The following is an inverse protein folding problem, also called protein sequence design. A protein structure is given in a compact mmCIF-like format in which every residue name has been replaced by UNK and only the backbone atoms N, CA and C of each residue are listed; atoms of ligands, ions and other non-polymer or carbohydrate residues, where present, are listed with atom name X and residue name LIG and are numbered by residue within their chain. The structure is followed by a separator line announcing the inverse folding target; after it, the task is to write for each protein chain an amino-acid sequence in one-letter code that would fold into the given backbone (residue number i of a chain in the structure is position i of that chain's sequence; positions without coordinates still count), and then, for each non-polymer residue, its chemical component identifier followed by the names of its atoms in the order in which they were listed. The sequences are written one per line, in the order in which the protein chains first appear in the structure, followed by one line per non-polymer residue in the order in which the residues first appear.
data_IF_827987146963
#
_entry.id   IF_827987146963
#
_cell.length_a   1.000
_cell.length_b   1.000
_cell.length_c   1.000
_cell.angle_alpha   90.00
_cell.angle_beta   90.00
_cell.angle_gamma   90.00
#
_symmetry.space_group_name_H-M   'P 1'
#
loop_
_entity.id
_entity.type
_entity.pdbx_description
1 polymer ?
#
# COMPACT_ATOMS: atom_id res chain seq x y z
N UNK A 1 -11.46 -13.19 12.42
CA UNK A 1 -11.66 -12.26 11.01
C UNK A 1 -11.64 -10.75 11.59
N UNK A 2 -10.55 -10.03 10.78
CA UNK A 2 -10.49 -8.46 11.27
C UNK A 2 -11.07 -8.31 9.56
N UNK A 3 -12.31 -7.54 9.58
CA UNK A 3 -13.18 -7.31 8.51
C UNK A 3 -12.02 -6.72 7.66
N UNK A 4 -12.19 -7.79 6.34
CA UNK A 4 -11.44 -7.03 5.38
C UNK A 4 -11.64 -5.63 4.45
N UNK A 5 -12.64 -5.32 5.06
CA UNK A 5 -12.82 -3.39 4.55
C UNK A 5 -11.90 -2.80 5.22
N UNK A 6 -11.44 -2.91 6.49
CA UNK A 6 -11.14 -1.60 7.66
C UNK A 6 -9.27 -2.01 7.22
N UNK A 7 -9.31 -3.26 7.05
CA UNK A 7 -7.46 -3.60 6.26
C UNK A 7 -7.23 -2.64 4.70
N UNK A 8 -8.06 -3.11 3.97
CA UNK A 8 -7.85 -1.70 3.16
C UNK A 8 -7.61 -0.73 2.50
N UNK A 9 -8.18 0.03 3.77
CA UNK A 9 -8.59 1.32 4.31
C UNK A 9 -7.35 1.90 4.90
N UNK A 10 -6.44 0.63 5.56
CA UNK A 10 -5.53 1.26 6.51
C UNK A 10 -4.36 0.86 5.37
N UNK A 11 -4.13 0.00 4.60
CA UNK A 11 -3.13 -0.07 3.16
C UNK A 11 -3.54 1.24 2.67
N UNK A 12 -4.46 1.77 2.15
CA UNK A 12 -4.69 2.79 1.26
C UNK A 12 -4.24 4.51 2.13
N UNK A 13 -4.33 4.52 3.69
CA UNK A 13 -3.81 5.59 4.18
C UNK A 13 -2.20 5.41 4.21
N UNK A 14 -1.23 4.15 4.67
CA UNK A 14 -0.12 3.86 4.19
C UNK A 14 0.24 4.37 3.39
N UNK A 15 -0.02 4.00 2.20
CA UNK A 15 0.43 4.82 0.57
C UNK A 15 0.24 6.04 0.55
N UNK A 16 -0.74 6.75 0.96
CA UNK A 16 -0.94 7.78 0.59
C UNK A 16 -0.43 8.49 1.87
N UNK A 17 0.37 8.52 3.09
CA UNK A 17 1.03 9.29 3.72
C UNK A 17 2.44 9.75 2.72
N UNK A 18 3.04 8.99 1.77
CA UNK A 18 4.27 8.90 0.53
C UNK A 18 4.03 9.22 -0.78
N UNK A 19 2.42 8.89 -1.54
CA UNK A 19 1.95 9.12 -2.34
C UNK A 19 1.28 9.94 -2.63
N UNK A 20 0.98 10.43 -3.65
CA UNK A 20 -0.29 11.21 -4.37
C UNK A 20 -1.15 10.10 -5.29
N UNK A 21 -2.38 9.92 -5.33
CA UNK A 21 -3.14 8.99 -6.06
C UNK A 21 -3.80 9.78 -6.76
N UNK A 22 -4.04 9.77 -8.12
CA UNK A 22 -5.13 9.87 -9.35
C UNK A 22 -6.32 9.33 -8.89
N UNK A 23 -7.46 10.10 -9.35
CA UNK A 23 -8.99 9.15 -8.61
C UNK A 23 -9.07 8.04 -9.61
N UNK A 24 -8.50 7.75 -10.92
CA UNK A 24 -8.61 6.36 -11.39
C UNK A 24 -8.05 5.15 -10.53
N UNK A 25 -7.08 5.66 -9.92
CA UNK A 25 -6.64 4.29 -8.97
C UNK A 25 -7.30 4.19 -8.12
N UNK A 26 -8.35 4.35 -8.14
CA UNK A 26 -8.97 3.80 -6.84
C UNK A 26 -10.43 2.69 -7.66
N UNK A 27 -11.26 2.29 -6.85
CA UNK A 27 -12.76 1.60 -6.87
C UNK A 27 -13.91 2.14 -6.88
N UNK A 28 -14.64 1.94 -6.88
CA UNK A 28 -15.90 2.65 -6.73
C UNK A 28 -16.77 3.11 -5.21
N UNK A 29 -15.88 1.92 -4.59
CA UNK A 29 -16.16 2.47 -3.28
C UNK A 29 -14.73 3.20 -2.21
N UNK A 30 -13.71 3.57 -3.59
CA UNK A 30 -12.86 4.37 -2.88
C UNK A 30 -12.00 3.83 -1.95
N UNK A 31 -11.62 2.74 -2.67
CA UNK A 31 -10.24 2.21 -2.03
C UNK A 31 -9.13 1.77 -3.10
N UNK A 32 -8.40 1.32 -2.82
CA UNK A 32 -6.91 1.78 -4.13
C UNK A 32 -7.65 0.24 -4.83
N UNK A 33 -6.94 0.51 -5.83
CA UNK A 33 -6.74 -0.77 -7.04
C UNK A 33 -5.53 -1.39 -6.82
N UNK A 34 -5.63 -3.08 -7.10
CA UNK A 34 -4.72 -3.61 -6.56
C UNK A 34 -3.56 -3.39 -7.62
N UNK A 35 -3.94 -3.17 -8.99
CA UNK A 35 -2.85 -2.41 -9.89
C UNK A 35 -1.66 -1.62 -9.61
N UNK A 36 -2.76 -0.03 -8.34
CA UNK A 36 -2.25 0.86 -8.06
C UNK A 36 -1.56 0.51 -7.04
N UNK A 37 -1.72 -0.53 -5.95
CA UNK A 37 -1.34 -0.68 -4.87
C UNK A 37 0.36 -1.50 -5.42
N UNK A 38 0.08 -1.93 -6.65
CA UNK A 38 1.68 -2.86 -7.28
C UNK A 38 2.54 -1.78 -7.89
N UNK A 39 1.83 -0.30 -8.15
CA UNK A 39 2.43 0.85 -8.62
C UNK A 39 3.24 1.57 -7.54
N UNK A 40 2.00 1.43 -6.43
CA UNK A 40 2.41 2.04 -5.32
C UNK A 40 3.92 1.56 -4.86
N UNK A 41 4.01 0.18 -4.29
CA UNK A 41 5.42 -0.51 -3.98
C UNK A 41 6.54 -0.38 -5.00
N UNK A 42 6.53 -0.38 -6.51
CA UNK A 42 7.18 -0.11 -7.51
C UNK A 42 8.08 1.68 -7.34
N UNK A 43 6.86 2.57 -7.02
CA UNK A 43 7.80 3.96 -6.81
C UNK A 43 8.32 3.75 -5.70
N UNK A 44 7.56 3.56 -4.61
CA UNK A 44 8.76 3.82 -3.68
C UNK A 44 9.96 3.20 -3.36
N UNK A 45 10.08 1.80 -4.12
CA UNK A 45 11.25 1.09 -4.05
C UNK A 45 11.77 2.07 -5.20
N UNK A 46 11.25 2.06 -6.45
CA UNK A 46 12.41 3.03 -7.14
C UNK A 46 13.09 4.26 -6.77
N UNK A 47 12.28 5.18 -5.99
CA UNK A 47 12.53 6.64 -5.53
C UNK A 47 13.12 6.06 -4.42
N UNK A 48 13.91 5.21 -4.12
CA UNK A 48 14.37 5.27 -2.68
C UNK A 48 13.77 5.57 -1.42
N UNK A 49 12.43 5.58 -1.57
CA UNK A 49 11.27 5.33 0.02
C UNK A 49 11.83 5.04 0.87
N UNK A 50 11.91 3.46 0.47
CA UNK A 50 12.19 2.49 1.15
C UNK A 50 13.38 1.75 0.41
N UNK A 51 14.41 0.99 1.15
CA UNK A 51 15.69 0.44 0.97
C UNK A 51 15.72 -0.99 0.52
N UNK A 52 14.37 -1.75 0.92
CA UNK A 52 13.87 -2.92 0.61
C UNK A 52 12.32 -3.38 0.92
N UNK A 53 11.97 -4.30 0.45
CA UNK A 53 10.23 -4.79 0.48
C UNK A 53 9.81 -4.79 1.98
N UNK A 54 10.93 -5.68 2.74
CA UNK A 54 11.18 -5.85 3.96
C UNK A 54 10.83 -4.69 4.83
N UNK A 55 11.73 -3.95 4.74
CA UNK A 55 12.01 -2.45 5.25
C UNK A 55 10.42 -1.82 5.41
N UNK A 56 9.97 -1.56 4.14
CA UNK A 56 8.17 -1.08 3.95
C UNK A 56 7.20 -2.05 4.26
N UNK A 57 7.68 -3.28 4.48
CA UNK A 57 5.98 -4.42 5.43
C UNK A 57 6.91 -4.06 6.69
N UNK A 58 7.85 -3.48 7.59
CA UNK A 58 8.18 -2.87 9.04
C UNK A 58 7.51 -1.58 9.25
N UNK A 59 7.72 -1.14 8.11
CA UNK A 59 7.57 0.81 8.62
C UNK A 59 5.60 0.42 8.66
N UNK A 60 5.20 -0.46 7.68
CA UNK A 60 3.86 -0.39 7.37
C UNK A 60 3.51 -0.90 8.85
N UNK A 61 3.84 -2.00 9.35
CA UNK A 61 3.31 -2.79 10.91
C UNK A 61 3.53 -2.05 11.77
N UNK A 62 4.74 -1.07 11.66
CA UNK A 62 5.06 -0.25 12.77
C UNK A 62 4.11 1.00 13.03
N UNK A 63 4.20 1.79 11.83
CA UNK A 63 3.68 2.98 12.13
C UNK A 63 2.30 3.35 11.99
N UNK A 64 1.60 2.23 11.21
CA UNK A 64 0.27 1.76 10.57
C UNK A 64 -0.28 0.78 11.57
N UNK A 65 0.36 0.16 11.67
CA UNK A 65 -0.68 -1.65 12.42
C UNK A 65 -0.90 -2.36 11.24
N UNK A 66 -0.43 -2.08 9.72
CA UNK A 66 -0.65 -3.28 8.94
C UNK A 66 0.24 -3.82 7.95
N UNK A 67 -0.09 -5.20 7.70
CA UNK A 67 0.68 -6.39 7.09
C UNK A 67 0.04 -6.06 5.83
N UNK A 68 1.21 -5.51 4.78
CA UNK A 68 1.19 -5.97 3.53
C UNK A 68 1.28 -6.82 2.39
N UNK A 69 -0.22 -7.35 2.13
CA UNK A 69 -0.19 -8.65 1.37
C UNK A 69 1.01 -9.16 0.37
N UNK A 70 1.17 -10.13 0.15
CA UNK A 70 2.37 -10.62 -0.26
C UNK A 70 2.65 -10.36 -1.99
N UNK A 71 1.25 -10.35 -2.60
CA UNK A 71 0.89 -10.12 -3.92
C UNK A 71 0.62 -8.85 -4.79
N UNK A 72 1.08 -7.87 -3.50
CA UNK A 72 1.51 -6.43 -3.78
C UNK A 72 2.75 -6.34 -4.55
N UNK A 73 4.17 -7.25 -3.73
CA UNK A 73 5.30 -7.15 -4.21
C UNK A 73 5.52 -8.10 -5.43
N UNK A 74 4.32 -9.08 -6.03
CA UNK A 74 4.91 -10.18 -7.19
C UNK A 74 3.87 -9.39 -8.18
N UNK A 75 5.48 -8.84 -9.15
CA UNK A 75 5.40 -8.40 -10.40
C UNK A 75 5.96 -9.37 -11.38
#
# INVERSE_FOLDING_TARGET
MKDSRIFDAEISAFFHSYLTFPKQDYNTFGTLTQQALRDAVHVLLTNRVFSSKEEMKSEALKDFGVILPNEIFIG
#
